data_IF_422436073094
#
_entry.id   IF_422436073094
#
_cell.length_a   1.000
_cell.length_b   1.000
_cell.length_c   1.000
_cell.angle_alpha   90.00
_cell.angle_beta   90.00
_cell.angle_gamma   90.00
#
_symmetry.space_group_name_H-M   'P 1'
#
loop_
_entity.id
_entity.type
_entity.pdbx_description
1 polymer ?
#
# COMPACT_ATOMS: atom_id res chain seq x y z
N UNK A 1 23.52 -9.60 9.94
CA UNK A 1 22.36 -9.56 10.63
C UNK A 1 23.09 -7.75 11.11
N UNK A 2 22.06 -6.77 10.91
CA UNK A 2 22.44 -5.83 11.44
C UNK A 2 22.44 -6.17 12.87
N UNK A 3 23.67 -5.77 13.53
CA UNK A 3 23.73 -6.32 14.93
C UNK A 3 23.49 -5.14 15.95
N UNK A 4 23.31 -3.85 15.55
CA UNK A 4 22.85 -2.77 15.94
C UNK A 4 21.79 -2.07 15.62
N UNK A 5 20.91 -1.89 16.71
CA UNK A 5 19.65 -1.45 16.37
C UNK A 5 18.74 -0.13 15.52
N UNK A 6 20.25 0.78 15.75
CA UNK A 6 20.11 1.97 14.86
C UNK A 6 20.20 1.60 13.47
N UNK A 7 20.80 0.79 12.98
CA UNK A 7 21.08 0.45 11.57
C UNK A 7 19.73 0.16 11.36
N UNK A 8 19.09 -1.13 12.31
CA UNK A 8 17.77 -1.61 11.43
C UNK A 8 16.86 -0.77 11.45
N UNK A 9 16.78 0.24 12.30
CA UNK A 9 15.22 1.11 12.51
C UNK A 9 15.66 2.05 10.89
N UNK A 10 16.75 2.28 10.43
CA UNK A 10 17.15 2.91 9.36
C UNK A 10 17.01 2.78 8.43
N UNK A 11 17.40 1.03 8.13
CA UNK A 11 16.74 0.34 6.91
C UNK A 11 15.01 -0.08 6.90
N UNK A 12 14.37 -0.12 8.26
CA UNK A 12 13.13 -0.34 8.28
C UNK A 12 12.54 1.50 7.54
N UNK A 13 12.64 2.68 8.32
CA UNK A 13 12.17 3.74 7.35
C UNK A 13 12.67 3.74 6.17
N UNK A 14 13.79 3.28 5.38
CA UNK A 14 14.41 3.35 4.26
C UNK A 14 13.55 2.47 3.05
N UNK A 15 12.66 1.55 3.62
CA UNK A 15 12.27 0.70 3.15
C UNK A 15 10.51 0.97 3.09
N UNK A 16 10.07 1.47 4.42
CA UNK A 16 9.11 2.16 4.46
C UNK A 16 8.67 3.25 3.24
N UNK A 17 9.75 4.09 3.27
CA UNK A 17 9.91 5.43 2.18
C UNK A 17 9.92 5.29 1.07
N UNK A 18 10.60 4.31 0.61
CA UNK A 18 10.23 3.66 -0.72
C UNK A 18 9.09 3.15 -1.36
N UNK A 19 8.62 2.12 -0.05
CA UNK A 19 7.36 1.63 -0.13
C UNK A 19 5.74 2.79 -0.49
N UNK A 20 6.53 3.56 0.40
CA UNK A 20 5.60 4.76 0.12
C UNK A 20 5.30 5.64 -1.07
N UNK A 21 6.07 5.77 -2.42
CA UNK A 21 5.98 6.26 -3.67
C UNK A 21 5.39 5.39 -4.02
N UNK A 22 4.66 4.51 -3.99
CA UNK A 22 4.57 2.80 -4.74
C UNK A 22 2.61 2.99 -4.54
N UNK A 23 2.14 4.13 -3.11
CA UNK A 23 1.15 3.80 -2.79
C UNK A 23 -0.21 4.41 -3.57
N UNK A 24 0.41 4.69 -4.55
CA UNK A 24 -1.09 5.26 -5.67
C UNK A 24 -1.26 6.96 -5.85
N UNK A 25 -0.34 7.42 -4.99
CA UNK A 25 -0.63 8.93 -4.84
C UNK A 25 0.03 9.82 -5.68
N UNK A 26 1.74 9.16 -4.84
CA UNK A 26 2.90 10.09 -5.72
C UNK A 26 3.37 9.41 -7.42
N UNK A 27 2.72 8.65 -7.48
CA UNK A 27 3.08 7.50 -8.64
C UNK A 27 1.94 6.96 -8.89
N UNK A 28 0.96 7.39 -10.65
CA UNK A 28 0.16 6.83 -11.08
C UNK A 28 0.69 5.66 -11.63
N UNK A 29 -0.22 4.10 -11.11
CA UNK A 29 -0.42 2.69 -10.96
C UNK A 29 -0.09 2.58 -12.52
N UNK A 30 -1.29 3.58 -13.48
CA UNK A 30 -1.36 2.92 -14.81
C UNK A 30 0.35 3.67 -15.50
N UNK A 31 1.01 4.35 -15.27
CA UNK A 31 2.35 4.70 -15.85
C UNK A 31 3.45 3.79 -15.43
N UNK A 32 2.86 2.64 -14.66
CA UNK A 32 3.99 1.98 -13.99
C UNK A 32 4.50 0.68 -15.12
N UNK A 33 5.47 0.71 -16.03
CA UNK A 33 6.10 -0.47 -17.25
C UNK A 33 5.97 -1.93 -16.27
N UNK A 34 5.06 -2.66 -17.19
CA UNK A 34 4.82 -3.79 -16.80
C UNK A 34 6.04 -4.66 -15.76
N UNK A 35 7.16 -4.80 -16.53
CA UNK A 35 7.99 -5.22 -15.89
C UNK A 35 8.67 -4.54 -14.25
N UNK A 36 8.07 -3.73 -13.96
CA UNK A 36 8.59 -3.08 -12.49
C UNK A 36 6.78 -3.06 -11.61
N UNK A 37 5.80 -3.58 -12.27
CA UNK A 37 4.51 -3.65 -11.64
C UNK A 37 4.13 -4.12 -10.08
N UNK A 38 5.58 -4.98 -10.01
CA UNK A 38 5.89 -6.13 -9.14
C UNK A 38 5.97 -5.67 -7.37
N UNK A 39 6.77 -4.26 -7.83
CA UNK A 39 7.56 -3.67 -6.94
C UNK A 39 6.15 -3.37 -6.17
N UNK A 40 5.45 -2.31 -6.81
CA UNK A 40 3.82 -1.71 -6.34
C UNK A 40 3.43 -3.24 -5.65
N UNK A 41 3.46 -4.07 -5.96
CA UNK A 41 2.78 -5.40 -5.06
C UNK A 41 3.12 -5.58 -4.16
N UNK A 42 4.65 -5.44 -3.57
CA UNK A 42 5.45 -5.27 -2.62
C UNK A 42 4.57 -4.41 -1.44
N UNK A 43 5.14 -2.99 -1.55
CA UNK A 43 4.62 -1.91 -1.05
C UNK A 43 3.05 -2.01 0.03
N UNK A 44 3.52 -2.09 1.15
CA UNK A 44 2.40 -1.77 2.26
C UNK A 44 1.50 -0.58 1.97
N UNK A 45 2.25 0.49 1.43
CA UNK A 45 1.65 1.78 1.59
C UNK A 45 0.41 1.42 -0.11
N UNK A 46 0.73 1.01 -0.77
CA UNK A 46 -0.08 0.83 -1.69
C UNK A 46 -1.63 -0.14 -1.47
N UNK A 47 -1.62 -1.51 -0.99
CA UNK A 47 -2.64 -1.61 -0.55
C UNK A 47 -3.73 -0.69 0.62
N UNK A 48 -2.92 0.11 1.61
CA UNK A 48 -3.36 0.47 3.09
C UNK A 48 -3.80 1.66 2.22
N UNK A 49 -3.55 2.49 1.52
CA UNK A 49 -3.99 3.85 1.14
C UNK A 49 -4.86 3.40 0.03
N UNK A 50 -4.74 2.51 -0.69
CA UNK A 50 -6.35 2.62 -2.00
C UNK A 50 -7.13 2.06 -0.75
N UNK A 51 -7.38 0.91 0.47
CA UNK A 51 -8.50 0.52 0.96
C UNK A 51 -8.83 1.47 1.86
N UNK A 52 -8.06 2.52 2.57
CA UNK A 52 -8.57 3.47 3.61
C UNK A 52 -9.08 4.65 2.19
N UNK A 53 -8.56 5.17 1.11
CA UNK A 53 -9.12 5.83 -0.40
C UNK A 53 -10.97 5.34 -0.60
N UNK A 54 -10.64 4.21 -0.60
CA UNK A 54 -11.85 3.45 -1.16
C UNK A 54 -13.33 3.61 0.06
N UNK A 55 -12.49 3.26 1.25
CA UNK A 55 -13.58 3.43 2.35
C UNK A 55 -13.78 4.74 2.85
N UNK A 56 -13.21 6.12 2.56
CA UNK A 56 -13.97 7.21 2.40
C UNK A 56 -14.79 7.55 1.77
N UNK A 57 -14.01 7.33 -0.03
CA UNK A 57 -14.67 8.12 -0.87
C UNK A 57 -15.64 7.63 -1.66
N UNK A 58 -15.78 5.88 -1.50
CA UNK A 58 -17.28 5.36 -2.49
C UNK A 58 -18.51 5.79 -1.61
N UNK A 59 -18.79 5.55 -2.54
CA UNK A 59 -20.82 5.99 -2.46
C UNK A 59 -20.69 7.41 -1.85
N UNK A 60 -19.95 8.12 -1.87
CA UNK A 60 -19.83 9.77 -1.93
C UNK A 60 -19.89 10.13 -3.73
N UNK A 61 -20.87 11.66 -3.43
CA UNK A 61 -20.97 12.25 -4.90
C UNK A 61 -20.59 13.93 -4.00
N UNK A 62 -19.89 13.98 -4.76
CA UNK A 62 -18.66 14.96 -5.10
C UNK A 62 -19.33 16.04 -5.85
N UNK A 63 -19.59 17.41 -5.56
CA UNK A 63 -20.44 18.34 -6.67
C UNK A 63 -19.18 19.45 -6.49
N UNK A 64 -18.81 19.59 -7.65
CA UNK A 64 -18.16 20.67 -8.72
C UNK A 64 -18.89 21.62 -9.23
N UNK A 65 -18.24 23.02 -9.35
CA UNK A 65 -18.86 24.13 -10.14
C UNK A 65 -17.52 23.96 -11.06
N UNK A 66 -18.08 23.28 -12.62
CA UNK A 66 -17.16 23.95 -13.47
C UNK A 66 -17.99 24.55 -14.61
N UNK A 67 -16.91 24.97 -15.53
CA UNK A 67 -17.71 26.46 -16.79
C UNK A 67 -19.14 26.80 -16.10
N UNK A 68 -19.49 27.21 -14.64
CA UNK A 68 -20.53 27.61 -14.46
C UNK A 68 -21.76 26.60 -14.30
N UNK A 69 -21.38 25.19 -14.82
CA UNK A 69 -22.26 24.03 -14.31
C UNK A 69 -22.00 23.74 -13.08
N UNK A 70 -22.65 22.97 -12.28
CA UNK A 70 -22.86 22.78 -11.01
C UNK A 70 -22.94 21.09 -11.74
N UNK A 71 -21.59 20.13 -11.38
CA UNK A 71 -21.67 18.70 -12.08
C UNK A 71 -21.87 17.68 -10.40
N UNK A 72 -22.28 16.75 -10.41
CA UNK A 72 -22.34 16.08 -9.98
C UNK A 72 -21.28 14.85 -9.83
N UNK A 73 -20.24 14.34 -9.46
CA UNK A 73 -18.99 13.50 -9.57
C UNK A 73 -19.40 12.41 -8.67
N UNK A 74 -19.65 11.26 -9.24
CA UNK A 74 -19.81 10.01 -7.65
C UNK A 74 -18.06 9.88 -8.10
N UNK A 75 -17.96 9.12 -6.14
CA UNK A 75 -16.49 8.88 -5.77
C UNK A 75 -15.99 8.11 -6.45
N UNK A 76 -16.75 7.14 -6.83
CA UNK A 76 -15.81 5.59 -8.17
C UNK A 76 -15.40 6.39 -8.83
N UNK A 77 -15.65 7.17 -9.61
CA UNK A 77 -15.24 7.96 -10.80
C UNK A 77 -13.79 8.70 -10.25
N UNK A 78 -13.50 9.25 -9.25
CA UNK A 78 -12.27 9.90 -8.81
C UNK A 78 -11.89 8.91 -8.13
N UNK A 79 -12.02 7.81 -7.94
CA UNK A 79 -11.16 6.94 -7.58
C UNK A 79 -10.27 5.95 -8.56
N UNK A 80 -11.13 5.96 -9.46
CA UNK A 80 -10.63 5.56 -10.96
C UNK A 80 -9.69 6.30 -11.59
N UNK A 81 -9.81 7.31 -11.68
CA UNK A 81 -9.15 8.44 -12.26
C UNK A 81 -7.41 8.58 -11.40
N UNK A 82 -7.50 7.65 -9.88
CA UNK A 82 -6.21 7.90 -9.34
C UNK A 82 -5.31 5.68 -9.83
N UNK A 83 -6.53 4.67 -10.73
CA UNK A 83 -6.73 3.74 -10.47
C UNK A 83 -6.91 3.12 -9.45
N UNK A 84 -7.54 3.52 -8.54
CA UNK A 84 -7.95 2.84 -7.73
C UNK A 84 -9.60 1.63 -7.70
N UNK A 85 -9.86 0.55 -7.74
CA UNK A 85 -10.67 -0.27 -7.36
C UNK A 85 -11.35 -0.09 -6.31
N UNK A 86 -12.89 0.74 -6.61
CA UNK A 86 -14.01 1.17 -5.49
C UNK A 86 -14.45 -0.12 -5.24
N UNK A 87 -14.60 -1.36 -5.66
CA UNK A 87 -14.70 -2.68 -5.22
C UNK A 87 -13.19 -3.54 -4.36
N UNK A 88 -12.53 -2.83 -4.76
CA UNK A 88 -10.74 -4.47 -3.85
C UNK A 88 -10.87 -3.95 -2.44
N UNK A 89 -11.37 -3.36 -1.69
CA UNK A 89 -11.29 -3.06 -0.60
C UNK A 89 -11.21 -4.48 0.39
N UNK A 90 -12.06 -5.52 0.52
CA UNK A 90 -11.48 -6.80 0.92
C UNK A 90 -10.49 -7.39 0.31
N UNK A 91 -10.05 -7.21 -0.36
CA UNK A 91 -8.77 -7.82 -1.67
C UNK A 91 -7.52 -7.13 -0.74
N UNK A 92 -7.69 -5.56 -0.66
CA UNK A 92 -6.53 -5.17 0.29
C UNK A 92 -6.35 -5.75 1.63
N UNK A 93 -7.05 -5.25 2.16
CA UNK A 93 -7.28 -5.98 3.65
C UNK A 93 -6.65 -7.11 3.77
N UNK A 94 -6.82 -8.71 2.68
CA UNK A 94 -6.27 -9.93 2.68
C UNK A 94 -5.20 -9.50 2.19
N UNK A 95 -4.63 -8.76 1.45
CA UNK A 95 -2.94 -8.69 1.45
C UNK A 95 -2.19 -7.83 2.50
N UNK A 96 -2.83 -7.13 2.83
CA UNK A 96 -2.25 -6.34 3.98
C UNK A 96 -2.37 -7.81 5.37
N UNK A 97 -3.18 -8.22 5.43
CA UNK A 97 -3.07 -10.00 6.35
C UNK A 97 -2.12 -10.24 6.27
N UNK A 98 -1.64 -10.69 5.07
CA UNK A 98 -0.47 -12.08 4.48
C UNK A 98 0.77 -11.07 4.69
N UNK A 99 0.91 -9.37 4.69
CA UNK A 99 2.05 -8.89 4.52
C UNK A 99 2.84 -9.06 5.81
N UNK A 100 1.40 -8.70 6.59
CA UNK A 100 1.95 -8.94 8.63
C UNK A 100 2.49 -10.55 8.86
N UNK A 101 1.04 -11.31 8.42
CA UNK A 101 1.46 -13.10 9.02
C UNK A 101 2.76 -13.14 8.01
N UNK A 102 3.20 -12.74 6.62
CA UNK A 102 4.59 -13.37 6.26
C UNK A 102 5.72 -12.58 7.22
N UNK A 103 5.54 -11.16 7.49
CA UNK A 103 7.00 -10.57 8.21
C UNK A 103 7.16 -11.04 9.68
N UNK A 104 6.19 -11.68 10.68
CA UNK A 104 5.76 -12.07 11.67
C UNK A 104 6.09 -14.09 11.79
N UNK A 105 5.78 -14.04 10.47
CA UNK A 105 6.30 -15.76 10.25
C UNK A 105 8.01 -15.65 10.01
N UNK A 106 8.57 -14.90 9.14
CA UNK A 106 9.80 -14.89 9.08
C UNK A 106 10.81 -14.28 9.83
N UNK A 107 9.87 -13.27 11.42
CA UNK A 107 10.76 -13.02 12.13
C UNK A 107 10.83 -14.24 13.20
N UNK A 108 9.85 -15.04 13.13
CA UNK A 108 9.82 -15.91 14.20
C UNK A 108 10.77 -17.48 13.92
N UNK A 109 10.54 -17.88 12.34
CA UNK A 109 11.81 -18.81 11.45
C UNK A 109 13.14 -18.14 12.32
N UNK A 110 12.91 -16.58 11.95
CA UNK A 110 14.43 -16.26 11.70
C UNK A 110 15.10 -16.29 12.96
N UNK A 111 14.57 -16.25 14.42
CA UNK A 111 14.55 -16.48 15.63
C UNK A 111 14.45 -17.65 15.89
N UNK A 112 13.84 -18.60 15.80
CA UNK A 112 14.00 -19.90 16.18
C UNK A 112 15.37 -20.85 15.18
N UNK A 113 15.52 -20.49 14.31
CA UNK A 113 16.94 -20.74 14.01
C UNK A 113 18.42 -20.03 14.72
N UNK A 114 18.60 -18.60 14.78
CA UNK A 114 19.23 -18.45 15.99
C UNK A 114 19.40 -18.61 17.15
N UNK A 115 18.42 -19.03 17.39
CA UNK A 115 18.08 -19.43 19.22
C UNK A 115 18.72 -21.21 18.73
N UNK A 116 18.49 -21.74 18.26
CA UNK A 116 19.26 -23.18 17.76
C UNK A 116 20.27 -23.42 17.75
N UNK A 117 21.25 -22.09 16.49
CA UNK A 117 22.47 -22.26 16.53
C UNK A 117 23.49 -21.64 17.91
N UNK A 118 23.05 -21.57 18.88
CA UNK A 118 23.53 -20.56 20.53
C UNK A 118 23.60 -21.99 21.33
N UNK A 119 22.34 -23.08 21.37
CA UNK A 119 22.22 -24.40 21.90
C UNK A 119 23.46 -25.13 21.67
#
# INVERSE_FOLDING_TARGET
>A
MVKDSGSATMLSVLVLLFSLLFAGLFINKETIPLGLSWIEKLSVFHYAYEALAVNEVNGLILREKKFGLNIEVPGAVILSTFGFDAGAIGWDIGCLGIMIGSSALLGGLLLSVYVYEIR
#
